data_IF_735452562948
#
_entry.id   IF_735452562948
#
_cell.length_a   1.000
_cell.length_b   1.000
_cell.length_c   1.000
_cell.angle_alpha   90.00
_cell.angle_beta   90.00
_cell.angle_gamma   90.00
#
_symmetry.space_group_name_H-M   'P 1'
#
loop_
_entity.id
_entity.type
_entity.pdbx_description
1 polymer ?
#
# COMPACT_ATOMS: atom_id res chain seq x y z
N UNK A 1 25.05 -17.25 -9.62
CA UNK A 1 23.88 -18.38 -10.19
C UNK A 1 23.40 -19.01 -8.93
N UNK A 2 22.40 -18.34 -8.81
CA UNK A 2 21.37 -18.94 -7.81
C UNK A 2 21.33 -20.52 -7.99
N UNK A 3 22.07 -21.08 -7.29
CA UNK A 3 21.53 -22.85 -7.37
C UNK A 3 20.47 -23.11 -7.01
N UNK A 4 19.42 -22.78 -7.22
CA UNK A 4 18.31 -23.44 -6.78
C UNK A 4 18.49 -25.09 -6.66
N UNK A 5 18.26 -26.12 -5.50
CA UNK A 5 18.10 -27.36 -5.73
C UNK A 5 17.44 -27.86 -6.71
N UNK A 6 17.62 -28.93 -7.36
CA UNK A 6 16.46 -30.08 -7.96
C UNK A 6 15.06 -30.02 -7.89
N UNK A 7 14.68 -29.54 -6.80
CA UNK A 7 13.43 -29.18 -6.27
C UNK A 7 12.77 -27.89 -5.78
N UNK A 8 13.78 -26.35 -6.01
CA UNK A 8 13.13 -25.68 -6.10
C UNK A 8 13.39 -24.80 -5.01
N UNK A 9 14.04 -25.66 -3.81
CA UNK A 9 14.20 -25.37 -2.52
C UNK A 9 15.47 -24.83 -2.55
N UNK A 10 15.53 -23.95 -1.53
CA UNK A 10 16.93 -23.18 -1.52
C UNK A 10 17.71 -24.13 -0.73
N UNK A 11 19.41 -23.45 -1.14
CA UNK A 11 20.35 -24.47 -0.63
C UNK A 11 20.85 -24.39 1.06
N UNK A 12 21.64 -25.08 1.65
CA UNK A 12 22.41 -24.86 2.65
C UNK A 12 23.10 -23.64 2.93
N UNK A 13 23.94 -23.20 2.07
CA UNK A 13 24.12 -21.43 1.92
C UNK A 13 23.21 -20.43 1.92
N UNK A 14 22.13 -20.73 1.41
CA UNK A 14 21.22 -19.52 1.35
C UNK A 14 20.04 -19.50 2.43
N UNK A 15 20.08 -20.68 2.89
CA UNK A 15 19.34 -20.69 4.18
C UNK A 15 20.05 -19.75 5.33
N UNK A 16 21.46 -20.37 5.77
CA UNK A 16 21.92 -19.84 6.53
C UNK A 16 22.33 -17.97 6.65
N UNK A 17 22.49 -17.97 5.19
CA UNK A 17 22.73 -16.37 4.69
C UNK A 17 21.15 -15.50 4.63
N UNK A 18 19.87 -16.33 4.89
CA UNK A 18 18.87 -15.53 4.70
C UNK A 18 18.99 -14.60 5.97
N UNK A 19 17.90 -13.23 5.29
CA UNK A 19 17.68 -12.10 6.07
C UNK A 19 16.88 -11.24 5.79
N UNK A 20 16.51 -11.41 7.09
CA UNK A 20 14.98 -10.72 6.90
C UNK A 20 14.62 -8.98 7.68
N UNK A 21 15.87 -8.77 7.32
CA UNK A 21 16.26 -7.05 8.38
C UNK A 21 15.92 -6.07 6.80
N UNK A 22 15.48 -6.39 5.46
CA UNK A 22 14.90 -5.92 4.65
C UNK A 22 13.21 -5.88 4.67
N UNK A 23 12.27 -6.28 5.20
CA UNK A 23 11.45 -6.93 5.67
C UNK A 23 11.35 -5.33 7.13
N UNK A 24 11.96 -5.62 8.04
CA UNK A 24 11.82 -4.64 8.78
C UNK A 24 12.07 -3.51 8.40
N UNK A 25 13.08 -3.26 7.35
CA UNK A 25 13.43 -1.57 6.70
C UNK A 25 11.85 -1.02 5.94
N UNK A 26 10.91 -1.89 5.40
CA UNK A 26 10.36 -1.97 4.68
C UNK A 26 8.89 -1.27 5.55
N UNK A 27 9.20 -1.98 6.99
CA UNK A 27 7.99 -1.90 7.69
C UNK A 27 7.89 -0.49 8.58
N UNK A 28 9.38 -0.28 8.78
CA UNK A 28 9.45 1.47 9.44
C UNK A 28 9.31 2.60 8.63
N UNK A 29 9.63 2.21 7.03
CA UNK A 29 9.89 3.02 5.90
C UNK A 29 8.11 3.69 5.59
N UNK A 30 7.36 2.38 5.37
CA UNK A 30 6.00 2.13 5.05
C UNK A 30 4.91 2.80 6.06
N UNK A 31 5.09 2.83 7.29
CA UNK A 31 4.71 3.83 8.72
C UNK A 31 5.62 4.72 8.79
N UNK A 32 6.52 5.55 8.47
CA UNK A 32 6.92 6.50 8.49
C UNK A 32 6.03 7.85 7.05
N UNK A 33 6.23 6.65 6.03
CA UNK A 33 5.32 7.56 5.07
C UNK A 33 3.45 7.83 5.30
N UNK A 34 2.86 6.88 5.84
CA UNK A 34 1.62 6.76 5.99
C UNK A 34 1.66 7.88 6.73
N UNK A 35 2.48 7.75 8.27
CA UNK A 35 2.42 9.30 8.91
C UNK A 35 2.54 10.71 8.30
N UNK A 36 3.74 10.76 7.41
CA UNK A 36 3.91 11.82 6.72
C UNK A 36 3.02 12.28 5.87
N UNK A 37 2.52 11.36 5.10
CA UNK A 37 1.24 12.02 4.06
C UNK A 37 -0.06 11.82 4.95
N UNK A 38 -0.86 11.73 5.95
CA UNK A 38 -1.65 11.98 7.02
C UNK A 38 -1.80 13.13 7.38
N UNK A 39 -0.43 13.60 7.96
CA UNK A 39 0.11 14.99 8.57
C UNK A 39 0.00 16.14 7.15
N UNK A 40 0.52 15.88 6.24
CA UNK A 40 0.73 16.90 5.06
C UNK A 40 -0.15 17.09 4.64
N UNK A 41 -1.58 16.12 4.61
CA UNK A 41 -2.63 16.30 3.98
C UNK A 41 -3.94 16.63 4.76
N UNK A 42 -3.50 16.57 6.69
CA UNK A 42 -4.26 17.42 7.53
C UNK A 42 -4.02 18.85 7.02
N UNK A 43 -2.56 18.93 7.18
CA UNK A 43 -2.21 20.64 7.05
C UNK A 43 -2.87 21.46 5.96
N UNK A 44 -2.72 20.14 4.59
CA UNK A 44 -3.26 21.48 3.44
C UNK A 44 -4.91 21.63 3.80
N UNK A 45 -5.31 20.60 4.59
CA UNK A 45 -6.69 20.88 4.41
C UNK A 45 -7.02 21.80 6.03
N UNK A 46 -6.67 21.56 6.68
CA UNK A 46 -6.95 23.36 7.68
C UNK A 46 -6.54 24.21 6.97
N UNK A 47 -5.55 24.57 6.16
CA UNK A 47 -4.70 26.19 6.06
C UNK A 47 -5.83 26.40 5.02
N UNK A 48 -6.60 25.39 3.85
CA UNK A 48 -7.80 25.51 3.11
C UNK A 48 -8.82 26.60 4.21
N UNK A 49 -8.86 26.08 4.98
CA UNK A 49 -10.15 26.72 5.81
C UNK A 49 -9.34 28.19 6.30
N UNK A 50 -8.60 28.55 6.18
CA UNK A 50 -8.07 30.05 6.61
C UNK A 50 -6.87 30.39 6.09
N UNK A 51 -6.60 30.33 4.65
CA UNK A 51 -5.67 31.07 4.30
C UNK A 51 -5.08 32.08 4.46
N UNK A 52 -3.74 32.18 5.21
CA UNK A 52 -3.01 33.44 5.07
C UNK A 52 -3.78 33.84 6.89
N UNK A 53 -4.51 32.99 7.94
CA UNK A 53 -4.82 32.86 8.56
C UNK A 53 -6.32 33.84 9.11
N UNK A 54 -6.85 34.47 7.70
CA UNK A 54 -7.87 34.60 8.11
C UNK A 54 -8.87 33.72 7.46
N UNK A 55 -10.18 33.37 7.86
CA UNK A 55 -11.72 33.11 7.34
C UNK A 55 -11.21 33.19 6.04
N UNK A 56 -11.25 32.17 5.29
CA UNK A 56 -12.44 32.08 3.94
C UNK A 56 -13.16 31.73 3.10
N UNK A 57 -13.97 32.28 2.90
CA UNK A 57 -15.87 32.69 2.81
C UNK A 57 -16.26 32.57 1.45
N UNK A 58 -17.42 31.84 1.63
CA UNK A 58 -17.89 31.46 -0.43
C UNK A 58 -17.97 30.66 -0.78
N UNK A 59 -18.65 30.21 -1.81
CA UNK A 59 -18.90 28.99 -2.66
C UNK A 59 -17.42 28.20 -3.33
N UNK A 60 -16.04 29.41 -3.16
CA UNK A 60 -14.91 29.02 -3.69
C UNK A 60 -14.08 28.35 -2.75
N UNK A 61 -14.61 28.92 -1.36
CA UNK A 61 -13.83 28.51 -0.13
C UNK A 61 -14.87 27.00 0.26
N UNK A 62 -15.88 27.11 0.32
CA UNK A 62 -16.64 25.71 0.59
C UNK A 62 -16.47 24.18 -0.65
N UNK A 63 -15.92 24.60 -2.20
CA UNK A 63 -15.78 24.04 -2.80
C UNK A 63 -14.17 23.31 -2.36
N UNK A 64 -13.49 24.52 -2.10
CA UNK A 64 -11.64 24.02 -1.80
C UNK A 64 -11.78 23.42 -0.51
N UNK A 65 -12.40 23.33 0.18
CA UNK A 65 -12.83 22.41 1.76
C UNK A 65 -12.72 21.44 1.31
N UNK A 66 -14.29 21.33 0.31
CA UNK A 66 -14.68 20.04 -0.19
C UNK A 66 -13.39 18.78 -0.43
N UNK A 67 -13.18 19.74 -1.54
CA UNK A 67 -11.85 19.29 -2.45
C UNK A 67 -10.58 18.46 -1.58
N UNK A 68 -10.20 19.62 -0.67
CA UNK A 68 -9.46 18.60 0.00
C UNK A 68 -9.13 17.84 1.02
N UNK A 69 -11.04 18.04 2.05
CA UNK A 69 -11.36 16.96 2.68
C UNK A 69 -11.53 15.86 2.11
N UNK A 70 -12.09 15.40 0.05
CA UNK A 70 -12.08 14.11 0.12
C UNK A 70 -11.09 13.93 -0.52
N UNK A 71 -9.79 14.21 -0.89
CA UNK A 71 -8.28 14.18 -0.65
C UNK A 71 -7.73 13.69 0.07
N UNK A 72 -7.91 14.25 1.23
CA UNK A 72 -7.18 13.49 2.62
C UNK A 72 -8.19 12.36 3.02
N UNK A 73 -9.16 12.05 2.83
CA UNK A 73 -10.05 10.69 3.14
C UNK A 73 -9.33 9.61 2.07
N UNK A 74 -8.94 10.11 0.78
CA UNK A 74 -8.47 9.59 0.25
C UNK A 74 -6.83 8.75 0.74
N UNK A 75 -6.04 10.04 0.96
CA UNK A 75 -4.59 9.65 1.52
C UNK A 75 -4.80 8.98 3.20
N UNK A 76 -5.68 9.20 3.22
CA UNK A 76 -5.87 8.05 5.14
C UNK A 76 -6.18 6.53 4.21
N UNK A 77 -6.84 6.40 3.42
CA UNK A 77 -6.74 4.91 3.25
C UNK A 77 -5.95 4.27 2.17
N UNK A 78 -5.15 5.15 1.47
CA UNK A 78 -3.72 4.65 1.39
C UNK A 78 -2.59 5.29 2.18
N UNK A 79 -2.84 5.43 3.40
CA UNK A 79 -1.69 5.12 4.27
C UNK A 79 -2.15 4.08 5.41
N UNK A 80 -3.38 3.55 5.37
CA UNK A 80 -3.82 2.41 6.02
C UNK A 80 -3.39 1.32 5.46
N UNK A 81 -3.31 1.11 3.93
CA UNK A 81 -2.72 0.37 3.39
C UNK A 81 -1.24 -0.30 3.72
N UNK A 82 -0.30 1.34 4.00
CA UNK A 82 0.91 1.14 3.62
C UNK A 82 1.65 0.68 5.73
N UNK A 83 0.10 1.03 5.95
CA UNK A 83 0.48 0.56 8.03
C UNK A 83 -0.05 -0.98 7.99
N UNK A 84 -0.78 -1.58 7.04
CA UNK A 84 -1.37 -3.31 6.91
C UNK A 84 0.16 -3.88 6.36
N UNK A 85 0.83 -3.35 4.92
CA UNK A 85 2.29 -3.48 4.78
C UNK A 85 3.14 -3.61 5.51
N UNK A 86 3.09 -2.81 6.60
CA UNK A 86 4.51 -2.57 7.66
C UNK A 86 3.79 -3.59 8.58
N UNK A 87 2.48 -3.76 9.08
CA UNK A 87 2.26 -4.93 10.81
C UNK A 87 2.70 -6.25 9.49
N UNK A 88 2.01 -6.63 8.34
CA UNK A 88 2.53 -7.80 7.62
C UNK A 88 4.10 -8.02 7.26
N UNK A 89 4.78 -7.17 7.39
CA UNK A 89 6.08 -7.32 7.00
C UNK A 89 7.26 -7.15 8.23
N UNK A 90 6.51 -6.44 9.66
CA UNK A 90 7.40 -6.99 10.65
C UNK A 90 6.78 -8.84 10.84
N UNK A 91 5.21 -9.20 11.60
CA UNK A 91 4.90 -10.45 10.98
C UNK A 91 5.81 -11.13 10.85
N UNK A 92 5.75 -11.21 9.49
CA UNK A 92 6.85 -12.18 8.59
C UNK A 92 8.02 -12.15 8.71
N UNK A 93 8.41 -11.03 9.07
CA UNK A 93 10.28 -11.08 9.30
C UNK A 93 10.33 -12.05 10.29
N UNK A 94 9.90 -11.92 11.37
CA UNK A 94 10.00 -12.69 12.96
C UNK A 94 8.90 -14.17 12.38
N UNK A 95 8.27 -14.57 11.49
CA UNK A 95 7.36 -15.94 10.95
C UNK A 95 9.08 -15.89 10.18
N UNK A 96 9.37 -15.65 9.30
CA UNK A 96 11.05 -16.49 8.90
C UNK A 96 11.70 -16.76 9.46
N UNK A 97 12.30 -15.70 10.40
CA UNK A 97 13.24 -15.75 11.34
C UNK A 97 13.13 -17.15 12.02
N UNK A 98 11.63 -17.58 12.68
CA UNK A 98 11.47 -18.57 13.43
C UNK A 98 11.60 -19.83 12.73
N UNK A 99 11.06 -19.86 11.11
CA UNK A 99 11.19 -21.25 10.24
C UNK A 99 12.96 -21.45 9.78
N UNK A 100 13.59 -20.47 9.92
CA UNK A 100 15.31 -20.49 9.51
C UNK A 100 15.68 -20.74 10.65
N UNK A 101 15.71 -20.43 11.75
CA UNK A 101 16.00 -21.04 13.03
C UNK A 101 15.82 -22.61 13.06
N UNK A 102 14.60 -23.46 12.78
CA UNK A 102 13.96 -24.38 12.79
C UNK A 102 14.64 -25.02 11.53
N UNK A 103 14.84 -24.68 10.80
CA UNK A 103 15.96 -25.41 9.54
C UNK A 103 17.56 -25.59 10.05
N UNK A 104 18.05 -24.51 10.57
CA UNK A 104 19.57 -25.19 10.96
C UNK A 104 19.43 -25.35 12.57
N UNK A 105 18.50 -25.68 13.42
CA UNK A 105 18.50 -26.80 14.16
C UNK A 105 18.54 -28.00 13.93
N UNK A 106 17.54 -28.30 13.00
CA UNK A 106 17.42 -30.15 12.28
C UNK A 106 18.81 -30.19 11.55
N UNK A 107 19.89 -28.55 11.13
CA UNK A 107 20.80 -29.24 10.59
C UNK A 107 21.92 -29.36 11.54
N UNK A 108 21.76 -28.65 12.51
CA UNK A 108 23.21 -29.41 13.82
C UNK A 108 22.63 -30.59 14.28
N UNK A 109 21.05 -31.10 14.69
CA UNK A 109 20.81 -32.18 15.22
C UNK A 109 21.66 -33.47 14.31
N UNK A 110 21.63 -33.59 12.76
CA UNK A 110 22.21 -34.11 11.87
C UNK A 110 23.43 -33.84 11.91
N UNK A 111 24.67 -32.87 12.45
CA UNK A 111 25.74 -32.56 12.72
C UNK A 111 26.46 -33.41 14.08
N UNK A 112 25.75 -33.31 14.85
CA UNK A 112 25.43 -33.78 16.21
C UNK A 112 25.68 -35.24 16.44
N UNK A 113 24.46 -35.52 15.17
CA UNK A 113 24.79 -37.54 14.94
C UNK A 113 26.00 -37.68 14.33
N UNK A 114 26.92 -37.03 13.82
CA UNK A 114 27.85 -36.89 13.20
C UNK A 114 27.76 -37.51 11.67
N UNK A 115 26.54 -36.92 11.05
CA UNK A 115 26.39 -36.34 9.26
C UNK A 115 26.89 -35.59 9.11
N UNK A 116 26.68 -35.66 7.96
CA UNK A 116 26.88 -34.07 7.08
C UNK A 116 26.14 -33.91 6.22
N UNK A 117 25.65 -32.66 6.38
CA UNK A 117 24.48 -32.06 5.53
C UNK A 117 25.18 -31.51 4.13
N UNK A 118 24.57 -31.49 3.48
CA UNK A 118 25.21 -30.90 1.99
C UNK A 118 24.54 -29.65 1.54
N UNK A 119 25.23 -28.82 0.42
CA UNK A 119 24.28 -27.80 0.05
C UNK A 119 22.69 -28.02 -0.64
N UNK A 120 22.77 -29.21 -1.15
CA UNK A 120 21.71 -29.72 -1.47
C UNK A 120 20.63 -30.43 -0.64
N UNK A 121 20.62 -30.34 1.05
CA UNK A 121 20.05 -30.19 2.11
C UNK A 121 20.09 -31.94 2.20
N UNK A 122 20.74 -33.19 0.99
CA UNK A 122 20.81 -34.18 1.32
C UNK A 122 22.17 -34.34 2.44
N UNK A 123 21.92 -35.34 3.26
CA UNK A 123 22.45 -35.59 4.56
C UNK A 123 23.64 -37.05 4.32
N UNK A 124 24.79 -37.01 4.42
CA UNK A 124 25.62 -38.06 4.29
C UNK A 124 26.20 -38.77 5.29
N UNK A 125 26.68 -39.97 5.86
CA UNK A 125 27.56 -40.29 6.69
C UNK A 125 28.96 -40.38 6.39
N UNK A 126 29.74 -39.89 6.33
CA UNK A 126 30.96 -40.09 6.16
C UNK A 126 32.10 -41.23 7.41
N UNK A 127 31.19 -41.81 7.93
CA UNK A 127 31.60 -42.59 9.24
C UNK A 127 31.55 -44.08 8.91
N UNK A 128 30.57 -44.43 7.96
CA UNK A 128 30.63 -45.22 7.19
C UNK A 128 30.59 -45.71 6.33
N UNK A 129 30.77 -47.33 5.72
CA UNK A 129 30.59 -47.49 4.42
C UNK A 129 30.00 -48.81 4.56
N UNK A 130 29.09 -49.34 2.93
CA UNK A 130 28.63 -50.18 2.94
C UNK A 130 28.84 -51.72 3.17
N UNK A 131 30.66 -51.88 3.29
CA UNK A 131 30.11 -53.21 3.75
C UNK A 131 30.78 -53.32 5.26
N UNK A 132 30.03 -52.40 6.33
CA UNK A 132 30.64 -52.36 7.61
C UNK A 132 29.52 -52.50 8.24
N UNK A 133 29.03 -53.40 9.57
CA UNK A 133 28.05 -53.74 10.38
C UNK A 133 27.20 -52.66 10.59
N UNK A 134 25.81 -52.86 10.58
CA UNK A 134 25.08 -51.32 10.79
C UNK A 134 24.96 -50.09 9.77
N UNK A 135 25.54 -50.21 8.79
CA UNK A 135 25.53 -49.40 7.75
C UNK A 135 24.17 -49.38 7.17
N UNK A 136 23.18 -49.80 7.17
CA UNK A 136 21.56 -49.87 6.75
C UNK A 136 21.07 -48.97 8.09
N UNK A 137 21.44 -48.96 9.10
CA UNK A 137 20.63 -48.43 10.54
C UNK A 137 20.98 -47.01 10.19
N UNK A 138 21.95 -46.65 10.13
CA UNK A 138 23.03 -45.56 10.00
C UNK A 138 22.75 -44.40 8.83
N UNK A 139 22.24 -45.37 7.48
CA UNK A 139 21.50 -45.31 6.31
C UNK A 139 19.87 -44.63 7.05
N UNK A 140 19.36 -45.39 7.14
CA UNK A 140 17.71 -45.08 7.72
C UNK A 140 17.78 -43.58 8.48
N UNK A 141 19.05 -43.62 9.13
CA UNK A 141 18.89 -42.39 10.26
C UNK A 141 19.07 -41.10 9.25
N UNK A 142 20.43 -41.34 8.25
CA UNK A 142 20.54 -40.11 7.94
C UNK A 142 19.51 -39.86 6.84
N UNK A 143 18.74 -40.56 6.25
CA UNK A 143 17.40 -40.55 5.43
C UNK A 143 16.42 -39.48 6.19
N UNK A 144 16.43 -40.43 7.64
CA UNK A 144 15.14 -39.04 8.45
C UNK A 144 15.65 -38.01 8.43
N UNK A 145 16.89 -37.60 9.00
CA UNK A 145 17.29 -36.18 8.89
C UNK A 145 17.53 -35.20 7.96
N UNK A 146 17.32 -36.35 6.82
CA UNK A 146 17.26 -35.40 5.15
C UNK A 146 15.83 -34.97 5.35
N UNK A 147 14.63 -35.94 5.43
CA UNK A 147 13.66 -35.56 5.33
C UNK A 147 13.31 -34.48 6.09
N UNK A 148 13.40 -34.36 7.67
CA UNK A 148 13.31 -33.20 8.04
C UNK A 148 13.78 -31.92 7.73
N UNK A 149 15.12 -31.76 7.56
CA UNK A 149 15.63 -30.68 7.22
C UNK A 149 15.03 -30.50 5.94
N UNK A 150 14.57 -31.13 4.85
CA UNK A 150 13.68 -31.10 3.67
C UNK A 150 12.41 -30.41 4.08
N UNK A 151 11.76 -31.12 4.98
CA UNK A 151 10.31 -30.45 5.54
C UNK A 151 10.33 -29.26 6.05
N UNK A 152 11.48 -28.50 6.75
CA UNK A 152 11.67 -27.93 7.47
C UNK A 152 11.88 -26.45 6.82
N UNK A 153 12.71 -26.83 5.18
CA UNK A 153 12.88 -25.88 4.63
C UNK A 153 12.10 -25.30 3.81
N UNK A 154 10.77 -26.21 3.32
CA UNK A 154 9.90 -26.28 2.71
C UNK A 154 8.80 -25.30 3.13
N UNK A 155 8.93 -25.43 4.77
CA UNK A 155 8.14 -24.87 5.44
C UNK A 155 8.20 -23.14 5.22
N UNK A 156 10.11 -22.88 5.18
CA UNK A 156 10.64 -21.78 5.13
C UNK A 156 10.30 -21.12 3.56
N UNK A 157 10.11 -21.94 2.94
CA UNK A 157 10.16 -21.27 1.05
C UNK A 157 8.68 -21.13 1.16
N UNK A 158 7.79 -21.99 1.76
CA UNK A 158 6.26 -21.58 1.92
C UNK A 158 5.88 -20.26 2.24
N UNK A 159 6.41 -20.19 3.69
CA UNK A 159 6.26 -18.95 4.52
C UNK A 159 6.57 -17.71 4.19
N UNK A 160 8.10 -17.76 3.12
CA UNK A 160 8.63 -16.70 2.28
C UNK A 160 7.47 -16.04 1.39
N UNK A 161 6.77 -17.35 0.71
CA UNK A 161 6.39 -16.72 -0.66
C UNK A 161 4.58 -16.27 0.09
N UNK A 162 3.65 -16.91 1.24
CA UNK A 162 3.42 -15.86 1.91
C UNK A 162 3.20 -15.16 2.07
N UNK A 163 3.88 -14.61 2.75
CA UNK A 163 4.41 -12.75 3.33
C UNK A 163 4.29 -12.21 2.28
N UNK A 164 5.30 -12.29 0.86
CA UNK A 164 5.91 -11.43 -0.16
C UNK A 164 3.68 -11.29 -0.89
N UNK A 165 3.44 -12.23 -1.01
CA UNK A 165 1.94 -12.78 -1.79
C UNK A 165 0.73 -11.12 -0.25
N UNK A 166 0.80 -11.52 0.51
CA UNK A 166 0.12 -10.93 1.47
C UNK A 166 0.70 -9.21 1.79
N UNK A 167 2.28 -8.88 1.60
CA UNK A 167 2.39 -7.84 1.35
C UNK A 167 2.41 -7.09 -0.37
N UNK A 168 2.18 -8.14 -0.79
CA UNK A 168 1.46 -7.27 -2.67
C UNK A 168 -0.25 -7.34 -2.26
N UNK A 169 -0.66 -7.83 -1.65
CA UNK A 169 -1.87 -7.78 -1.61
C UNK A 169 -2.32 -6.41 -0.89
N UNK A 170 -1.64 -6.21 0.14
CA UNK A 170 -1.62 -4.90 1.36
C UNK A 170 -0.96 -3.70 0.28
N UNK A 171 -0.46 -3.66 -0.53
CA UNK A 171 -0.42 -2.75 -1.13
C UNK A 171 -0.85 -2.46 -2.52
N UNK A 172 -1.89 -3.16 -2.96
CA UNK A 172 -2.71 -3.66 -4.19
C UNK A 172 -3.43 -2.23 -4.45
N UNK A 173 -4.29 -1.54 -3.40
CA UNK A 173 -4.70 -0.44 -3.09
C UNK A 173 -4.20 0.83 -3.87
N UNK A 174 -3.16 1.16 -3.60
CA UNK A 174 -2.33 2.10 -3.76
C UNK A 174 -1.94 2.40 -5.52
N UNK A 175 -1.97 0.93 -5.98
CA UNK A 175 -1.71 1.32 -7.83
C UNK A 175 -3.11 1.92 -7.96
N UNK A 176 -4.26 1.94 -7.19
CA UNK A 176 -5.49 2.51 -7.91
C UNK A 176 -5.82 4.12 -6.95
N UNK A 177 -4.58 4.53 -6.53
CA UNK A 177 -5.05 5.39 -5.75
C UNK A 177 -4.76 7.34 -7.03
N UNK A 178 -6.11 7.25 -7.12
CA UNK A 178 -6.20 8.87 -7.57
C UNK A 178 -6.71 9.83 -7.52
N UNK A 179 -6.30 11.52 -7.43
CA UNK A 179 -6.63 12.44 -6.95
C UNK A 179 -7.21 13.16 -8.27
N UNK A 180 -8.82 13.37 -8.26
CA UNK A 180 -9.70 14.03 -9.22
C UNK A 180 -8.94 15.29 -9.09
N UNK A 181 -8.15 15.61 -10.74
CA UNK A 181 -8.12 17.02 -11.25
C UNK A 181 -8.79 17.26 -12.29
N UNK A 182 -9.43 18.54 -11.73
CA UNK A 182 -9.98 19.28 -12.71
C UNK A 182 -9.14 19.43 -13.93
N UNK A 183 -9.78 18.31 -15.24
CA UNK A 183 -9.09 18.97 -16.66
C UNK A 183 -8.95 20.14 -16.72
N UNK A 184 -7.79 20.66 -17.29
CA UNK A 184 -7.60 22.16 -17.31
C UNK A 184 -8.52 23.05 -18.75
N UNK A 185 -9.70 22.55 -18.17
CA UNK A 185 -10.48 23.43 -18.69
C UNK A 185 -10.43 24.53 -18.00
N UNK A 186 -10.47 25.93 -18.67
CA UNK A 186 -9.67 27.08 -17.51
C UNK A 186 -10.48 26.95 -16.43
N UNK A 187 -10.39 27.02 -15.34
CA UNK A 187 -11.77 27.80 -14.67
C UNK A 187 -11.48 29.51 -15.33
N UNK A 188 -13.16 29.12 -15.78
CA UNK A 188 -13.79 30.09 -16.55
C UNK A 188 -13.85 31.03 -15.53
N UNK A 189 -13.61 32.18 -15.30
CA UNK A 189 -13.26 33.26 -14.49
C UNK A 189 -14.36 33.94 -15.66
N UNK A 190 -15.56 33.08 -16.30
CA UNK A 190 -16.40 34.37 -16.75
C UNK A 190 -17.22 34.80 -16.17
N UNK A 191 -16.35 36.02 -15.78
CA UNK A 191 -17.13 37.48 -15.12
C UNK A 191 -18.67 37.88 -16.14
N UNK A 192 -18.57 36.57 -17.19
CA UNK A 192 -19.88 37.24 -17.88
C UNK A 192 -20.91 36.20 -18.80
N UNK A 193 -21.61 35.92 -18.58
CA UNK A 193 -23.18 34.86 -19.34
C UNK A 193 -22.91 35.70 -20.63
N UNK A 194 -21.95 34.83 -21.42
CA UNK A 194 -22.52 35.18 -22.83
C UNK A 194 -23.45 34.07 -23.79
N UNK A 195 -24.35 33.82 -23.06
CA UNK A 195 -25.43 32.80 -23.56
C UNK A 195 -26.47 33.56 -22.51
N UNK A 196 -27.71 33.68 -23.27
CA UNK A 196 -28.80 33.83 -23.03
C UNK A 196 -29.99 32.63 -21.90
N UNK A 197 -30.55 32.60 -20.73
CA UNK A 197 -30.49 32.43 -19.75
C UNK A 197 -31.68 31.04 -20.54
N UNK A 198 -31.61 30.16 -20.12
CA UNK A 198 -32.32 29.03 -20.57
C UNK A 198 -33.55 28.52 -19.83
N UNK A 199 -33.99 29.15 -18.45
CA UNK A 199 -34.41 28.84 -17.20
C UNK A 199 -35.07 29.91 -16.75
N UNK A 200 -35.52 29.93 -15.37
CA UNK A 200 -35.95 31.11 -14.45
C UNK A 200 -34.86 31.94 -13.77
N UNK A 201 -34.61 33.05 -13.71
CA UNK A 201 -33.57 33.38 -13.30
C UNK A 201 -34.34 34.38 -12.19
N UNK A 202 -33.17 34.24 -11.17
CA UNK A 202 -33.37 35.46 -10.10
C UNK A 202 -32.23 35.62 -9.26
N UNK A 203 -32.00 37.28 -8.99
CA UNK A 203 -30.66 37.57 -8.81
C UNK A 203 -30.74 38.22 -7.37
N UNK A 204 -29.87 38.46 -7.02
CA UNK A 204 -29.41 39.62 -5.70
C UNK A 204 -28.13 40.35 -5.96
N UNK A 205 -28.91 41.72 -5.38
CA UNK A 205 -27.33 42.31 -4.85
C UNK A 205 -25.63 41.52 -4.64
N UNK A 206 -25.26 42.26 -5.07
CA UNK A 206 -23.45 41.16 -4.53
C UNK A 206 -22.69 42.43 -4.20
N UNK A 207 -22.53 42.15 -2.71
CA UNK A 207 -21.31 43.82 -1.60
C UNK A 207 -20.35 44.02 -2.85
N UNK A 208 -19.72 43.36 -3.98
CA UNK A 208 -18.94 44.24 -4.31
C UNK A 208 -19.37 44.84 -5.96
N UNK A 209 -20.53 44.96 -6.14
CA UNK A 209 -21.37 45.94 -6.72
C UNK A 209 -21.77 44.74 -8.25
N UNK A 210 -22.77 45.18 -8.67
CA UNK A 210 -23.58 43.91 -9.69
C UNK A 210 -24.64 43.18 -8.95
N UNK A 211 -24.96 41.70 -9.46
CA UNK A 211 -26.11 41.04 -8.95
C UNK A 211 -25.14 39.55 -9.07
N UNK A 212 -25.48 39.00 -7.88
CA UNK A 212 -25.48 36.99 -8.32
C UNK A 212 -26.61 36.58 -8.83
N UNK A 213 -27.01 35.72 -9.82
CA UNK A 213 -27.83 35.19 -10.61
C UNK A 213 -27.76 33.52 -10.10
N UNK A 214 -28.69 33.28 -9.74
CA UNK A 214 -29.10 31.60 -9.97
C UNK A 214 -30.17 31.27 -10.79
N UNK A 215 -30.24 30.37 -11.91
CA UNK A 215 -31.07 30.00 -12.70
C UNK A 215 -31.16 27.81 -12.22
N UNK A 216 -32.48 28.37 -12.82
CA UNK A 216 -32.91 26.77 -12.47
C UNK A 216 -32.94 25.90 -14.04
N UNK A 217 -32.22 25.51 -14.21
CA UNK A 217 -32.42 24.93 -15.29
C UNK A 217 -33.00 23.74 -15.48
N UNK A 218 -33.56 23.47 -17.08
CA UNK A 218 -34.66 22.22 -17.37
C UNK A 218 -34.71 21.34 -16.51
N UNK A 219 -33.23 20.79 -16.12
CA UNK A 219 -32.82 19.23 -15.45
C UNK A 219 -33.25 19.40 -14.16
N UNK A 220 -33.78 20.38 -13.53
CA UNK A 220 -33.41 20.93 -12.16
C UNK A 220 -32.66 20.96 -11.26
N UNK A 221 -31.41 21.30 -12.15
CA UNK A 221 -29.85 21.58 -11.64
C UNK A 221 -30.41 23.14 -11.18
N UNK A 222 -29.25 23.62 -10.62
CA UNK A 222 -29.02 25.34 -10.33
C UNK A 222 -27.61 25.75 -10.60
N UNK A 223 -27.38 26.79 -11.49
CA UNK A 223 -26.21 27.58 -12.33
C UNK A 223 -26.31 28.73 -11.45
N UNK A 224 -25.31 28.99 -11.30
CA UNK A 224 -24.99 30.23 -10.38
C UNK A 224 -23.95 31.15 -10.71
N UNK A 225 -23.87 32.61 -11.22
CA UNK A 225 -23.30 33.08 -11.60
C UNK A 225 -23.78 34.50 -11.49
N UNK A 226 -22.77 35.80 -11.54
CA UNK A 226 -22.51 37.02 -11.40
C UNK A 226 -23.15 37.54 -12.79
N UNK A 227 -23.93 38.71 -12.72
CA UNK A 227 -24.52 40.23 -13.96
C UNK A 227 -24.09 41.00 -13.39
N UNK A 228 -23.91 41.77 -14.19
CA UNK A 228 -23.75 43.28 -13.83
C UNK A 228 -24.97 44.28 -13.90
N UNK A 229 -26.48 43.83 -14.56
CA UNK A 229 -28.15 43.98 -13.88
C UNK A 229 -28.64 43.04 -13.83
N UNK A 230 -29.68 43.42 -12.60
CA UNK A 230 -30.44 42.50 -12.64
C UNK A 230 -31.37 41.77 -13.89
N UNK A 231 -31.25 40.71 -14.11
CA UNK A 231 -31.86 39.87 -15.40
C UNK A 231 -33.22 39.15 -14.44
N UNK A 232 -33.31 39.07 -13.43
CA UNK A 232 -34.27 38.05 -12.71
C UNK A 232 -35.96 38.17 -13.48
N UNK A 233 -36.24 37.10 -13.30
CA UNK A 233 -37.86 37.12 -14.28
C UNK A 233 -37.48 37.02 -15.94
N UNK A 234 -36.22 36.50 -16.64
CA UNK A 234 -36.24 35.86 -17.27
C UNK A 234 -36.90 34.48 -17.40
N UNK A 235 -38.39 34.50 -18.61
CA UNK A 235 -38.46 33.18 -18.71
C UNK A 235 -38.02 32.85 -19.87
N UNK A 236 -38.47 31.31 -20.39
CA UNK A 236 -38.10 30.60 -21.58
C UNK A 236 -39.04 31.56 -22.52
N UNK A 237 -39.01 31.71 -23.42
CA UNK A 237 -39.62 31.74 -24.76
C UNK A 237 -40.52 30.30 -25.35
#
# INVERSE_FOLDING_TARGET
MPNVNTAGLPGLSQITEWDTTHLQTAARDWSAAAQRWEDHFTVIHQGTLSPGGTVWEGPAADAAADRTFGDLVKVRGAANCLYDAAGVARNGADELAWAKGRVLEAVTDAQEAQFVVTENLSVSDPTTTVLMRGWETRQAQAQEHAAEIVSRATILAATDREVAGKITAALAPLRELRFDEPTDSPVQLDGWHSAPPTGIVWCRDHPGGGFMCRELLPNGTISIFASPTDISGHWPD
#
